data_IF_353679997297
#
_entry.id   IF_353679997297
#
_cell.length_a   1.000
_cell.length_b   1.000
_cell.length_c   1.000
_cell.angle_alpha   90.00
_cell.angle_beta   90.00
_cell.angle_gamma   90.00
#
_symmetry.space_group_name_H-M   'P 1'
#
loop_
_entity.id
_entity.type
_entity.pdbx_description
1 polymer ?
#
# COMPACT_ATOMS: atom_id res chain seq x y z
N UNK A 1 16.95 3.11 -2.85
CA UNK A 1 16.20 1.89 -3.18
C UNK A 1 15.02 1.82 -2.56
N UNK A 2 14.65 1.62 -1.01
CA UNK A 2 13.64 1.70 -0.96
C UNK A 2 12.63 2.59 -1.25
N UNK A 3 13.12 4.28 -1.08
CA UNK A 3 12.46 5.18 -1.53
C UNK A 3 11.73 5.19 -3.32
N UNK A 4 13.09 4.92 -3.73
CA UNK A 4 12.31 4.89 -5.60
C UNK A 4 11.29 3.83 -5.72
N UNK A 5 11.29 2.86 -5.02
CA UNK A 5 10.68 1.81 -5.06
C UNK A 5 8.79 1.92 -4.52
N UNK A 6 9.25 2.82 -3.38
CA UNK A 6 8.11 3.44 -2.78
C UNK A 6 7.06 4.82 -3.26
N UNK A 7 8.47 5.87 -4.33
CA UNK A 7 7.72 6.72 -5.16
C UNK A 7 7.26 6.05 -6.33
N UNK A 8 7.99 4.57 -6.87
CA UNK A 8 7.17 4.04 -8.07
C UNK A 8 5.44 3.83 -8.03
N UNK A 9 5.53 2.39 -6.80
CA UNK A 9 4.01 2.34 -6.19
C UNK A 9 2.89 3.23 -6.31
N UNK A 10 3.76 4.61 -5.65
CA UNK A 10 2.77 5.76 -4.94
C UNK A 10 2.10 6.40 -6.55
N UNK A 11 3.35 6.63 -7.42
CA UNK A 11 2.63 7.22 -8.97
C UNK A 11 1.74 5.67 -9.88
N UNK A 12 2.09 4.65 -9.51
CA UNK A 12 1.02 3.89 -10.04
C UNK A 12 -0.03 3.88 -9.38
N UNK A 13 -0.76 4.06 -8.13
CA UNK A 13 -1.97 3.81 -7.45
C UNK A 13 -2.52 5.33 -7.17
N UNK A 14 -1.55 6.44 -8.36
CA UNK A 14 -2.05 8.15 -7.84
C UNK A 14 -3.25 8.18 -8.30
N UNK A 15 -3.91 7.75 -9.12
CA UNK A 15 -5.25 7.85 -9.50
C UNK A 15 -6.20 6.97 -9.22
N UNK A 16 -6.28 5.80 -8.60
CA UNK A 16 -6.81 4.91 -8.02
C UNK A 16 -8.42 4.86 -7.25
N UNK A 17 -8.03 6.44 -6.14
CA UNK A 17 -8.72 7.18 -5.77
C UNK A 17 -8.84 8.58 -6.62
N UNK A 18 -10.19 9.15 -7.22
CA UNK A 18 -9.71 10.79 -7.73
C UNK A 18 -9.63 11.93 -6.63
N UNK A 19 -8.76 12.69 -6.45
CA UNK A 19 -8.25 13.26 -5.53
C UNK A 19 -7.59 13.00 -4.32
N UNK A 20 -7.50 11.60 -3.99
CA UNK A 20 -7.47 11.34 -2.93
C UNK A 20 -5.69 11.43 -3.17
N UNK A 21 -4.51 11.36 -2.47
CA UNK A 21 -3.21 11.78 -2.73
C UNK A 21 -2.42 10.34 -2.16
N UNK A 22 -1.84 10.02 -2.59
CA UNK A 22 -0.84 8.15 -2.01
C UNK A 22 -0.09 9.08 -1.57
N UNK A 23 -0.01 9.27 -0.31
CA UNK A 23 0.99 9.43 1.10
C UNK A 23 2.24 8.21 1.11
N UNK A 24 3.86 8.50 1.43
CA UNK A 24 4.39 7.82 1.94
C UNK A 24 4.79 7.19 2.87
N UNK A 25 5.99 6.49 3.44
CA UNK A 25 5.88 5.60 4.77
C UNK A 25 5.65 6.80 5.82
N UNK A 26 6.28 7.53 5.68
CA UNK A 26 6.47 8.85 6.58
C UNK A 26 5.69 10.41 6.78
N UNK A 27 5.12 9.97 5.36
CA UNK A 27 3.70 11.10 5.70
C UNK A 27 2.72 10.73 6.60
N UNK A 28 2.59 12.20 7.11
CA UNK A 28 1.12 11.62 7.92
C UNK A 28 0.21 12.36 7.04
N UNK A 29 -0.67 11.24 7.64
CA UNK A 29 -2.39 12.00 7.20
C UNK A 29 -3.14 12.62 8.29
N UNK A 30 -3.76 13.56 8.99
CA UNK A 30 -4.73 14.49 9.63
C UNK A 30 -5.82 13.97 9.21
N UNK A 31 -6.79 12.95 10.44
CA UNK A 31 -7.81 12.76 9.68
C UNK A 31 -9.01 13.19 10.20
N UNK A 32 -8.58 14.26 11.42
CA UNK A 32 -9.23 13.81 12.80
C UNK A 32 -9.83 15.83 12.40
N UNK A 33 -9.23 16.59 11.54
CA UNK A 33 -9.01 17.57 11.17
C UNK A 33 -11.12 18.12 10.98
N UNK A 34 -11.79 18.80 11.09
CA UNK A 34 -13.44 19.01 10.54
C UNK A 34 -13.49 19.04 9.07
N UNK A 35 -12.42 19.91 8.60
CA UNK A 35 -12.07 19.65 6.45
C UNK A 35 -10.89 19.26 6.38
N UNK A 36 -10.88 17.69 7.35
CA UNK A 36 -9.69 16.51 6.84
C UNK A 36 -10.41 15.73 5.93
N UNK A 37 -9.65 14.84 4.89
CA UNK A 37 -9.90 14.29 3.85
C UNK A 37 -10.57 13.02 4.36
N UNK A 38 -11.59 12.97 3.83
CA UNK A 38 -12.86 11.36 4.33
C UNK A 38 -12.12 10.06 3.77
N UNK A 39 -11.21 10.55 2.86
CA UNK A 39 -10.78 9.09 2.47
C UNK A 39 -9.07 9.42 2.09
N UNK A 40 -8.27 8.94 2.68
CA UNK A 40 -7.00 9.05 2.69
C UNK A 40 -6.08 7.53 2.23
N UNK A 41 -5.06 7.58 1.11
CA UNK A 41 -4.04 6.38 1.18
C UNK A 41 -2.81 6.32 1.11
N UNK A 42 -2.33 5.40 1.68
CA UNK A 42 -0.79 5.30 1.91
C UNK A 42 -0.05 4.18 2.00
N UNK A 43 1.02 4.71 1.01
CA UNK A 43 2.28 2.80 1.01
C UNK A 43 3.38 2.85 2.07
N UNK A 44 3.78 2.58 2.74
CA UNK A 44 4.26 1.59 4.01
C UNK A 44 5.74 0.39 3.61
N UNK A 45 6.92 0.91 3.65
CA UNK A 45 8.04 0.37 3.38
C UNK A 45 7.66 -0.15 5.01
N UNK A 46 7.30 -2.07 4.56
CA UNK A 46 7.49 -2.48 6.28
C UNK A 46 9.24 -3.39 5.92
N UNK A 47 10.54 -3.65 5.20
CA UNK A 47 11.34 -3.95 5.49
C UNK A 47 11.72 -5.13 4.41
N UNK A 48 12.43 -6.08 5.12
CA UNK A 48 12.66 -7.11 3.49
C UNK A 48 12.41 -8.75 4.32
N UNK A 49 11.84 -9.25 3.61
CA UNK A 49 11.51 -10.93 3.93
C UNK A 49 13.09 -11.33 3.22
N UNK A 50 13.41 -12.19 4.09
CA UNK A 50 14.74 -13.46 3.44
C UNK A 50 14.04 -14.75 2.97
N UNK A 51 14.22 -14.59 1.54
CA UNK A 51 13.72 -15.84 0.59
C UNK A 51 14.31 -17.06 0.26
N UNK A 52 15.80 -16.81 0.60
CA UNK A 52 16.71 -17.59 0.26
C UNK A 52 18.04 -17.45 0.91
N UNK A 53 18.82 -17.92 1.67
CA UNK A 53 20.18 -17.79 2.13
C UNK A 53 20.62 -19.10 1.69
N UNK A 54 22.12 -18.46 0.89
CA UNK A 54 22.90 -19.15 0.52
C UNK A 54 24.54 -18.91 0.74
N UNK A 55 25.80 -19.88 1.23
CA UNK A 55 26.66 -19.46 1.85
C UNK A 55 27.25 -18.46 0.62
N UNK A 56 27.62 -16.80 1.26
CA UNK A 56 27.86 -15.83 0.40
C UNK A 56 26.99 -15.21 -0.26
N UNK A 57 25.63 -15.33 -0.44
CA UNK A 57 24.53 -14.79 -0.74
C UNK A 57 23.75 -14.74 -0.15
N UNK A 58 22.47 -13.71 0.11
CA UNK A 58 21.50 -13.82 0.59
C UNK A 58 20.24 -12.96 -0.39
N UNK A 59 18.93 -13.48 -0.19
CA UNK A 59 18.06 -13.06 -1.41
C UNK A 59 17.18 -12.24 -0.20
N UNK A 60 16.58 -11.44 -0.70
CA UNK A 60 15.71 -10.41 -0.24
C UNK A 60 14.69 -10.22 -0.41
N UNK A 61 13.59 -10.39 -0.53
CA UNK A 61 12.15 -9.84 -1.21
C UNK A 61 11.33 -8.39 -0.10
N UNK A 62 11.62 -6.61 -0.82
CA UNK A 62 10.84 -5.96 -0.23
C UNK A 62 9.88 -6.41 0.38
N UNK A 63 8.96 -5.57 1.17
CA UNK A 63 7.49 -6.02 1.59
C UNK A 63 7.00 -4.43 1.83
N UNK A 64 6.22 -4.71 1.27
CA UNK A 64 4.89 -3.05 1.11
C UNK A 64 3.68 -3.75 1.76
N UNK A 65 3.32 -2.59 2.49
CA UNK A 65 1.55 -2.67 2.70
C UNK A 65 1.16 -1.11 1.82
N UNK A 66 -0.27 -1.08 1.75
CA UNK A 66 -1.12 -0.33 0.99
C UNK A 66 -2.22 0.09 1.85
N UNK A 67 -2.56 1.03 2.44
CA UNK A 67 -3.50 1.43 3.38
C UNK A 67 -4.56 2.68 2.93
N UNK A 68 -5.76 1.89 2.53
CA UNK A 68 -6.53 3.03 2.58
C UNK A 68 -7.58 3.15 3.96
N UNK A 69 -7.42 4.69 4.08
CA UNK A 69 -8.02 4.74 5.48
C UNK A 69 -9.10 5.99 5.18
N UNK A 70 -10.49 5.47 5.75
CA UNK A 70 -11.81 5.87 5.89
C UNK A 70 -12.45 6.17 6.55
N UNK A 71 -12.86 7.78 7.24
CA UNK A 71 -13.46 8.16 8.17
C UNK A 71 -14.87 7.78 8.33
N UNK A 72 -14.91 6.23 9.12
CA UNK A 72 -16.69 6.83 9.15
C UNK A 72 -17.51 7.42 9.76
N UNK A 73 -16.87 8.30 10.82
CA UNK A 73 -17.77 9.19 11.24
C UNK A 73 -17.90 10.12 10.06
N UNK A 74 -17.51 10.78 9.10
CA UNK A 74 -17.80 11.53 7.99
C UNK A 74 -17.97 11.30 6.78
N UNK A 75 -17.93 9.95 6.45
CA UNK A 75 -17.85 9.49 5.08
C UNK A 75 -19.75 8.93 4.86
N UNK A 76 -19.97 9.56 3.69
CA UNK A 76 -21.38 9.23 2.89
C UNK A 76 -21.22 7.73 2.59
N UNK A 77 -22.80 7.28 2.49
CA UNK A 77 -22.27 5.87 1.66
C UNK A 77 -22.02 5.95 0.49
N UNK A 78 -21.97 6.72 -0.87
CA UNK A 78 -21.07 6.56 -2.04
C UNK A 78 -19.96 6.82 -1.43
N UNK A 79 -19.15 7.55 -0.86
CA UNK A 79 -17.67 7.32 -0.51
C UNK A 79 -17.39 6.10 0.23
N UNK A 80 -17.97 5.52 1.17
CA UNK A 80 -17.92 4.23 1.19
C UNK A 80 -17.51 3.16 0.55
N UNK A 81 -18.63 3.01 -0.43
CA UNK A 81 -18.40 2.07 -2.04
C UNK A 81 -17.28 2.93 -2.61
N UNK A 82 -17.09 3.67 -2.58
CA UNK A 82 -16.09 3.73 -3.33
C UNK A 82 -14.42 3.52 -2.85
N UNK A 83 -14.78 3.89 -1.49
CA UNK A 83 -13.19 3.07 -0.40
C UNK A 83 -13.43 1.35 -0.66
N UNK A 84 -14.47 0.97 -0.96
CA UNK A 84 -14.75 -0.85 -1.03
C UNK A 84 -14.12 -0.87 -2.75
N UNK A 85 -14.55 -0.24 -3.71
CA UNK A 85 -14.14 -0.74 -4.97
C UNK A 85 -12.74 -0.01 -5.29
N UNK A 86 -12.48 0.76 -4.44
CA UNK A 86 -10.80 1.04 -5.00
C UNK A 86 -9.90 0.00 -4.24
N UNK A 87 -10.41 -0.41 -3.38
CA UNK A 87 -9.17 -2.08 -2.69
C UNK A 87 -9.39 -3.25 -3.99
N UNK A 88 -10.20 -3.01 -4.90
CA UNK A 88 -10.17 -4.29 -6.15
C UNK A 88 -9.47 -3.67 -7.01
N UNK A 89 -9.24 -2.29 -7.05
CA UNK A 89 -8.42 -1.69 -7.89
C UNK A 89 -7.07 -1.61 -7.82
N UNK A 90 -6.87 -1.33 -6.80
CA UNK A 90 -5.14 -1.63 -5.92
C UNK A 90 -5.04 -2.63 -6.29
N UNK A 91 -5.18 -4.05 -6.01
CA UNK A 91 -5.36 -5.32 -6.21
C UNK A 91 -4.58 -5.30 -7.49
N UNK A 92 -5.53 -4.70 -8.25
CA UNK A 92 -5.55 -5.47 -9.83
C UNK A 92 -4.55 -4.72 -10.64
N UNK A 93 -4.21 -3.59 -10.30
CA UNK A 93 -2.54 -2.34 -10.39
C UNK A 93 -1.82 -3.20 -9.97
N UNK A 94 -1.98 -3.83 -8.79
CA UNK A 94 -0.39 -3.98 -8.26
C UNK A 94 -0.26 -5.57 -8.82
N UNK A 95 -1.16 -6.27 -9.40
CA UNK A 95 -1.05 -7.55 -9.90
C UNK A 95 -0.75 -7.16 -11.46
N UNK A 96 -1.18 -6.02 -12.21
CA UNK A 96 -0.54 -5.63 -13.34
C UNK A 96 0.91 -4.40 -13.41
N UNK A 97 1.96 -5.29 -12.05
CA UNK A 97 2.72 -4.31 -11.60
C UNK A 97 3.68 -3.87 -13.20
N UNK A 98 4.50 -3.34 -13.87
CA UNK A 98 4.72 -2.89 -15.22
C UNK A 98 6.30 -3.70 -15.37
N UNK A 99 6.71 -4.05 -14.34
CA UNK A 99 7.90 -5.14 -14.24
C UNK A 99 8.01 -6.32 -13.99
N UNK A 100 8.23 -7.42 -15.22
CA UNK A 100 8.18 -8.51 -14.74
C UNK A 100 9.15 -9.16 -14.38
N UNK A 101 10.30 -8.57 -13.63
CA UNK A 101 11.03 -8.77 -12.83
C UNK A 101 10.81 -8.34 -11.06
N UNK A 102 9.38 -7.62 -10.80
CA UNK A 102 9.11 -7.36 -9.61
C UNK A 102 7.75 -7.64 -9.85
N UNK A 103 7.24 -9.34 -9.72
CA UNK A 103 5.52 -9.41 -9.62
C UNK A 103 5.35 -8.89 -8.05
N UNK A 104 4.31 -8.39 -8.18
CA UNK A 104 3.14 -8.31 -6.62
C UNK A 104 3.32 -9.24 -5.90
N UNK A 105 3.61 -10.16 -5.28
CA UNK A 105 3.00 -10.88 -4.63
C UNK A 105 1.85 -10.66 -3.43
N UNK A 106 1.12 -10.83 -3.89
CA UNK A 106 0.39 -10.34 -2.42
C UNK A 106 0.12 -11.48 -1.27
N UNK A 107 0.23 -11.51 -0.14
CA UNK A 107 0.43 -11.70 1.19
C UNK A 107 -0.65 -12.54 1.88
N UNK A 108 -1.66 -11.56 2.12
CA UNK A 108 -2.18 -12.08 2.79
C UNK A 108 -3.88 -11.12 1.83
N UNK A 109 -4.80 -11.66 2.53
CA UNK A 109 -6.30 -11.26 1.99
C UNK A 109 -6.16 -9.98 2.35
N UNK A 110 -6.68 -9.05 2.26
CA UNK A 110 -6.88 -7.56 2.92
C UNK A 110 -7.54 -7.63 4.00
N UNK A 111 -6.85 -6.40 5.35
CA UNK A 111 -7.03 -6.39 6.16
C UNK A 111 -7.96 -5.42 6.77
N UNK A 112 -9.09 -5.37 7.85
CA UNK A 112 -9.87 -4.37 8.15
C UNK A 112 -9.91 -4.42 9.61
N UNK A 113 -9.60 -2.96 9.71
CA UNK A 113 -8.79 -2.83 11.20
C UNK A 113 -10.02 -1.67 11.81
N UNK A 114 -10.36 -1.02 12.76
CA UNK A 114 -11.41 0.01 13.13
C UNK A 114 -10.28 0.65 14.43
N UNK A 115 -9.96 1.71 14.39
CA UNK A 115 -9.51 2.81 15.26
C UNK A 115 -10.40 3.64 15.35
N UNK A 116 -11.21 4.24 17.03
CA UNK A 116 -11.92 4.99 16.94
C UNK A 116 -13.10 4.70 15.74
N UNK A 117 -13.09 6.34 15.13
CA UNK A 117 -14.02 6.29 13.73
C UNK A 117 -12.99 5.89 12.28
N UNK A 118 -11.89 5.74 12.33
CA UNK A 118 -11.41 5.45 11.44
C UNK A 118 -11.74 3.76 10.80
N UNK A 119 -11.57 3.46 9.52
CA UNK A 119 -11.68 2.24 9.56
C UNK A 119 -10.46 2.52 8.30
N UNK A 120 -9.57 1.50 8.67
CA UNK A 120 -8.31 1.18 7.49
C UNK A 120 -8.81 0.03 7.06
N UNK A 121 -8.02 -0.24 6.13
CA UNK A 121 -8.03 -1.70 5.06
C UNK A 121 -6.60 -1.04 4.38
N UNK A 122 -6.15 -2.74 4.56
CA UNK A 122 -4.76 -2.86 3.98
C UNK A 122 -4.74 -3.83 3.38
N UNK A 123 -3.37 -3.72 2.21
CA UNK A 123 -3.08 -5.08 1.67
C UNK A 123 -1.85 -5.19 1.48
N UNK A 124 -1.01 -6.19 1.97
CA UNK A 124 0.21 -6.45 1.98
C UNK A 124 1.04 -7.09 0.78
N UNK A 125 1.98 -6.83 0.52
CA UNK A 125 2.66 -7.33 -0.24
C UNK A 125 3.87 -7.69 -0.62
N UNK A 126 4.80 -8.28 -1.45
CA UNK A 126 5.85 -8.31 -1.65
C UNK A 126 6.34 -8.20 -3.21
N UNK A 127 7.71 -7.19 -3.46
CA UNK A 127 8.46 -7.04 -4.88
C UNK A 127 9.50 -8.03 -4.91
N UNK A 128 9.04 -8.72 -5.86
CA UNK A 128 10.07 -9.90 -5.96
C UNK A 128 11.88 -9.43 -6.19
N UNK A 129 12.78 -10.15 -5.77
CA UNK A 129 13.86 -10.25 -5.08
C UNK A 129 14.90 -9.48 -5.70
N UNK A 130 15.89 -8.41 -4.39
CA UNK A 130 17.30 -8.47 -4.66
C UNK A 130 18.07 -9.13 -4.03
N UNK A 131 19.22 -9.42 -5.42
CA UNK A 131 20.13 -10.68 -4.74
C UNK A 131 21.08 -9.81 -4.17
N UNK A 132 21.78 -9.86 -2.93
CA UNK A 132 22.81 -9.29 -2.12
C UNK A 132 23.63 -9.73 -2.30
N UNK A 133 25.08 -9.48 -3.11
CA UNK A 133 26.50 -10.44 -2.79
C UNK A 133 27.08 -9.78 -2.26
N UNK A 134 28.00 -10.29 -1.39
CA UNK A 134 28.92 -9.10 -1.04
C UNK A 134 30.41 -8.20 -1.64
#
# INVERSE_FOLDING_TARGET
MFSDLETAIRNHLADVIPGVPVRGTWDYADMSAEDAPRLAMAVEYRGFDALENKPGAVTLAQQFGVHLYVDAGKVRGTERAQAEGALVTIIERLLDWPDTLLRAAIQSSPVVQMAGTTLQMSIFFTLAPVVITP
#
